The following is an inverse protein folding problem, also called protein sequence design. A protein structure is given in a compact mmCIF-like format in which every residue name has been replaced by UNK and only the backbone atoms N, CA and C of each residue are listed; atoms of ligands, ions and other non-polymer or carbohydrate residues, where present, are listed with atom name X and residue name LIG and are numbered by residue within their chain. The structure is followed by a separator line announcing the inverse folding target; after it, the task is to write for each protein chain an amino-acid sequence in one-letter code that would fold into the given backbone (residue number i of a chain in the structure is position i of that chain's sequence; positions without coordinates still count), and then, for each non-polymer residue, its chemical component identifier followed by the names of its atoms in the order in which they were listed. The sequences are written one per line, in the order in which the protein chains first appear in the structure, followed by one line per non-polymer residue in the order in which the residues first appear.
data_IF_878029358694
#
_entry.id   IF_878029358694
#
_cell.length_a   1.000
_cell.length_b   1.000
_cell.length_c   1.000
_cell.angle_alpha   90.00
_cell.angle_beta   90.00
_cell.angle_gamma   90.00
#
_symmetry.space_group_name_H-M   'P 1'
#
loop_
_entity.id
_entity.type
_entity.pdbx_description
1 polymer ?
#
# COMPACT_ATOMS: atom_id res chain seq x y z
N UNK A 1 -21.88 3.22 31.13
CA UNK A 1 -22.24 2.12 30.94
C UNK A 1 -23.52 1.22 30.16
N UNK A 2 -23.07 0.75 28.80
CA UNK A 2 -24.27 0.41 27.94
C UNK A 2 -23.64 -1.03 27.69
N UNK A 3 -25.07 -1.58 27.35
CA UNK A 3 -24.81 -3.05 27.11
C UNK A 3 -24.46 -4.00 26.23
N UNK A 4 -23.57 -4.56 26.32
CA UNK A 4 -23.00 -5.68 25.36
C UNK A 4 -24.09 -6.69 24.44
N UNK A 5 -24.65 -6.78 23.70
CA UNK A 5 -25.51 -7.49 23.27
C UNK A 5 -24.85 -8.76 22.48
N UNK A 6 -24.90 -10.04 22.78
CA UNK A 6 -23.96 -11.48 22.80
C UNK A 6 -25.17 -11.84 21.48
N UNK A 7 -24.59 -12.05 20.39
CA UNK A 7 -25.24 -13.01 19.63
C UNK A 7 -24.92 -14.31 19.59
N UNK A 8 -25.73 -15.27 20.08
CA UNK A 8 -25.68 -16.80 20.13
C UNK A 8 -25.81 -17.72 18.77
N UNK A 9 -24.79 -18.64 18.95
CA UNK A 9 -24.38 -19.12 17.70
C UNK A 9 -25.79 -19.65 16.80
N UNK A 10 -24.89 -20.20 15.71
CA UNK A 10 -25.94 -21.76 15.15
C UNK A 10 -24.79 -22.57 14.72
N UNK A 11 -24.44 -23.35 15.22
CA UNK A 11 -22.92 -24.64 14.56
C UNK A 11 -23.92 -25.29 14.00
N UNK A 12 -23.81 -24.87 12.97
CA UNK A 12 -24.51 -26.10 11.40
C UNK A 12 -23.36 -27.25 10.91
N UNK A 13 -23.35 -28.34 11.56
CA UNK A 13 -22.74 -29.44 11.45
C UNK A 13 -23.61 -29.97 10.04
N UNK A 14 -23.48 -29.80 8.82
CA UNK A 14 -23.60 -30.72 7.58
C UNK A 14 -22.13 -31.81 7.24
N UNK A 15 -22.84 -32.58 7.98
CA UNK A 15 -22.40 -34.00 6.80
C UNK A 15 -23.39 -34.44 5.90
N UNK A 16 -22.33 -34.36 4.67
CA UNK A 16 -23.09 -35.51 3.65
C UNK A 16 -21.73 -35.85 2.88
N UNK A 17 -22.15 -37.26 2.95
CA UNK A 17 -21.22 -38.19 1.79
C UNK A 17 -22.06 -38.35 1.16
N UNK A 18 -21.85 -38.41 -0.15
CA UNK A 18 -22.13 -38.59 -1.53
C UNK A 18 -21.73 -38.80 -2.21
N UNK A 19 -21.21 -40.00 -3.34
CA UNK A 19 -20.67 -40.19 -4.24
C UNK A 19 -21.02 -40.30 -5.41
N UNK A 20 -20.29 -40.64 -6.70
CA UNK A 20 -20.42 -40.60 -8.12
C UNK A 20 -21.82 -40.40 -9.05
N UNK A 21 -21.00 -40.24 -10.34
CA UNK A 21 -21.91 -40.99 -11.36
C UNK A 21 -22.89 -40.23 -11.93
N UNK A 22 -22.63 -39.94 -13.29
CA UNK A 22 -23.83 -38.72 -13.83
C UNK A 22 -23.37 -37.94 -14.94
N UNK A 23 -22.59 -38.35 -16.16
CA UNK A 23 -22.74 -37.55 -17.64
C UNK A 23 -23.78 -37.38 -18.39
N UNK A 24 -24.22 -36.63 -18.59
CA UNK A 24 -25.72 -36.52 -19.69
C UNK A 24 -24.94 -35.32 -19.99
N UNK A 25 -25.34 -35.04 -21.44
CA UNK A 25 -25.32 -34.28 -22.45
C UNK A 25 -26.58 -33.91 -23.23
N UNK A 26 -27.06 -32.43 -23.07
CA UNK A 26 -28.50 -31.69 -24.27
C UNK A 26 -28.55 -30.41 -24.19
N UNK A 27 -28.93 -30.21 -25.31
CA UNK A 27 -28.70 -28.90 -26.12
C UNK A 27 -30.57 -28.62 -26.39
N UNK A 28 -30.74 -27.29 -26.41
CA UNK A 28 -30.00 -25.87 -27.24
C UNK A 28 -31.53 -24.85 -27.54
N UNK A 29 -31.77 -24.23 -27.41
CA UNK A 29 -30.69 -23.02 -27.67
C UNK A 29 -31.14 -21.71 -26.73
N UNK A 30 -31.31 -20.14 -27.47
CA UNK A 30 -30.97 -19.00 -25.87
C UNK A 30 -32.70 -18.31 -26.36
N UNK A 31 -32.44 -17.68 -25.30
CA UNK A 31 -33.32 -16.06 -25.73
C UNK A 31 -32.96 -14.73 -25.94
N UNK A 32 -33.37 -13.85 -26.45
CA UNK A 32 -32.20 -12.38 -26.63
C UNK A 32 -33.39 -11.58 -25.88
N UNK A 33 -33.36 -10.58 -25.25
CA UNK A 33 -33.37 -9.10 -24.56
C UNK A 33 -33.19 -8.17 -25.08
N UNK A 34 -33.56 -7.27 -25.90
CA UNK A 34 -33.17 -6.49 -26.56
C UNK A 34 -33.80 -5.41 -25.74
N UNK A 35 -33.32 -3.77 -25.95
CA UNK A 35 -33.66 -2.73 -24.57
C UNK A 35 -32.71 -1.56 -24.62
N UNK A 36 -32.21 -1.13 -25.58
CA UNK A 36 -31.70 0.49 -25.65
C UNK A 36 -33.30 1.12 -26.48
N UNK A 37 -33.35 2.32 -26.48
CA UNK A 37 -32.63 3.65 -26.08
C UNK A 37 -33.47 4.50 -25.27
N UNK A 38 -32.98 5.25 -24.63
CA UNK A 38 -32.64 6.60 -25.33
C UNK A 38 -32.20 7.65 -24.49
N UNK A 39 -31.30 9.17 -24.97
CA UNK A 39 -31.13 9.64 -24.71
C UNK A 39 -31.69 11.49 -24.79
N UNK A 40 -31.81 12.31 -23.99
CA UNK A 40 -32.68 13.32 -23.94
C UNK A 40 -31.85 14.14 -23.12
N UNK A 41 -31.55 15.58 -23.65
CA UNK A 41 -30.94 16.22 -23.39
C UNK A 41 -32.19 17.37 -22.66
N UNK A 42 -31.33 18.23 -21.88
CA UNK A 42 -31.83 19.50 -21.17
C UNK A 42 -30.65 20.48 -20.84
N UNK A 43 -30.89 21.83 -21.75
CA UNK A 43 -29.86 22.90 -21.65
C UNK A 43 -30.09 23.63 -20.34
N UNK A 44 -29.62 24.37 -19.13
CA UNK A 44 -29.71 25.98 -18.86
C UNK A 44 -28.67 26.49 -18.14
N UNK A 45 -28.89 27.70 -19.42
CA UNK A 45 -27.93 28.45 -18.67
C UNK A 45 -27.87 29.77 -17.41
N UNK A 46 -27.06 29.88 -17.10
CA UNK A 46 -27.24 31.35 -15.76
C UNK A 46 -25.76 30.29 -14.77
N UNK A 47 -25.28 31.81 -14.55
CA UNK A 47 -24.72 33.15 -15.06
C UNK A 47 -23.36 33.34 -13.93
N UNK A 48 -22.52 34.56 -14.14
CA UNK A 48 -21.12 34.86 -13.58
C UNK A 48 -21.28 34.88 -12.00
N UNK A 49 -20.25 34.48 -11.22
CA UNK A 49 -20.00 34.92 -9.87
C UNK A 49 -18.54 34.42 -10.30
N UNK A 50 -17.15 35.12 -10.38
CA UNK A 50 -16.18 35.19 -9.31
C UNK A 50 -16.64 35.81 -7.57
N UNK A 51 -15.87 35.32 -6.32
CA UNK A 51 -15.19 35.60 -6.18
C UNK A 51 -13.94 35.10 -5.81
N UNK A 52 -12.79 35.96 -5.79
CA UNK A 52 -12.01 35.52 -5.46
C UNK A 52 -11.87 36.10 -3.95
N UNK A 53 -11.64 35.04 -2.88
CA UNK A 53 -10.60 34.83 -1.47
C UNK A 53 -10.02 33.74 -1.00
N UNK A 54 -9.23 34.08 0.04
CA UNK A 54 -8.11 33.27 0.11
C UNK A 54 -8.88 32.67 1.31
N UNK A 55 -8.31 31.16 1.45
CA UNK A 55 -7.80 30.71 3.16
C UNK A 55 -7.15 30.12 3.09
N UNK A 56 -5.41 30.84 3.73
CA UNK A 56 -4.03 30.04 3.71
C UNK A 56 -4.50 28.96 3.90
N UNK A 57 -4.13 27.28 3.17
CA UNK A 57 -3.17 26.31 3.71
C UNK A 57 -1.75 26.67 4.42
N UNK A 58 -2.14 26.69 5.73
CA UNK A 58 -0.52 27.28 6.76
C UNK A 58 0.19 26.03 6.48
N UNK A 59 1.50 26.45 5.71
CA UNK A 59 1.95 25.50 5.53
C UNK A 59 3.65 25.33 6.72
N UNK A 60 2.91 24.79 7.44
CA UNK A 60 3.61 24.32 8.66
C UNK A 60 4.97 23.97 8.94
N UNK A 61 5.38 25.09 8.40
CA UNK A 61 7.03 25.32 9.11
C UNK A 61 7.68 24.22 8.76
N UNK A 62 8.67 23.69 7.83
CA UNK A 62 9.51 22.70 7.43
C UNK A 62 10.67 23.04 8.30
N UNK A 63 10.87 22.71 9.16
CA UNK A 63 12.42 22.71 10.34
C UNK A 63 12.95 21.40 10.23
N UNK A 64 13.58 21.99 8.77
CA UNK A 64 14.71 21.35 7.73
C UNK A 64 15.06 19.88 7.82
N UNK A 65 13.95 19.46 7.03
CA UNK A 65 14.02 17.94 6.89
C UNK A 65 15.12 17.57 6.15
N UNK A 66 16.30 17.02 6.60
CA UNK A 66 17.56 16.26 5.93
C UNK A 66 17.18 15.40 5.39
N UNK A 67 17.30 15.60 4.14
CA UNK A 67 17.11 14.53 3.36
C UNK A 67 18.12 14.09 2.49
N UNK A 68 18.46 12.59 2.93
CA UNK A 68 20.52 11.87 3.17
C UNK A 68 19.63 10.60 1.60
N UNK A 69 20.78 10.95 0.69
CA UNK A 69 20.91 9.56 -0.66
C UNK A 69 21.25 8.45 0.06
N UNK A 70 20.96 7.52 -0.41
CA UNK A 70 21.28 5.98 0.01
C UNK A 70 21.83 5.91 -1.30
N UNK A 71 22.81 5.08 -1.27
CA UNK A 71 23.47 4.09 -1.73
C UNK A 71 23.11 3.03 -2.48
N UNK A 72 22.33 2.36 -3.83
CA UNK A 72 21.81 1.81 -4.22
C UNK A 72 22.03 1.11 -5.30
N UNK A 73 22.79 0.37 -4.93
CA UNK A 73 22.97 -1.16 -6.02
C UNK A 73 22.53 -2.20 -5.88
N UNK A 74 21.05 -1.85 -6.67
CA UNK A 74 20.38 -3.52 -6.33
C UNK A 74 19.33 -3.28 -8.01
N UNK A 75 18.53 -4.30 -8.24
CA UNK A 75 18.12 -4.57 -9.42
C UNK A 75 16.95 -3.81 -9.42
N UNK A 76 16.31 -3.83 -8.40
CA UNK A 76 14.61 -3.46 -8.31
C UNK A 76 14.24 -2.20 -7.42
N UNK A 77 15.25 -1.16 -6.38
CA UNK A 77 15.65 -0.35 -6.24
C UNK A 77 16.29 0.39 -6.39
N UNK A 78 16.08 1.66 -6.89
CA UNK A 78 17.39 3.10 -6.96
C UNK A 78 16.33 4.26 -6.41
N UNK A 79 17.71 5.48 -6.88
CA UNK A 79 17.41 6.88 -6.36
C UNK A 79 16.53 6.98 -5.22
N UNK A 80 17.14 6.07 -4.16
CA UNK A 80 17.05 6.18 -2.70
C UNK A 80 17.30 7.58 -1.90
N UNK A 81 15.93 8.33 -1.75
CA UNK A 81 16.28 9.32 -0.52
C UNK A 81 15.38 9.14 0.60
N UNK A 82 16.25 9.48 1.77
CA UNK A 82 15.33 9.13 3.04
C UNK A 82 15.22 11.05 3.82
N UNK A 83 13.88 11.16 4.04
CA UNK A 83 13.80 12.57 4.55
C UNK A 83 13.09 12.16 6.14
N UNK A 84 13.24 12.95 7.31
CA UNK A 84 12.67 12.49 8.59
C UNK A 84 13.76 12.15 9.79
N UNK A 85 13.15 11.90 10.75
CA UNK A 85 14.24 11.94 11.90
C UNK A 85 13.37 11.23 13.27
N UNK A 86 13.40 10.56 14.16
CA UNK A 86 12.99 10.61 15.75
C UNK A 86 11.50 9.86 15.35
N UNK A 87 11.61 8.61 14.66
CA UNK A 87 10.47 7.87 14.17
C UNK A 87 9.49 8.11 13.10
N UNK A 88 9.78 9.24 12.78
CA UNK A 88 9.02 9.71 11.41
C UNK A 88 9.80 10.14 9.96
N UNK A 89 9.46 9.39 9.16
CA UNK A 89 10.51 9.23 8.16
C UNK A 89 9.41 8.96 6.27
N UNK A 90 9.71 9.57 5.25
CA UNK A 90 9.36 9.80 4.11
C UNK A 90 10.11 9.50 3.73
N UNK A 91 10.39 7.94 2.85
CA UNK A 91 11.40 7.58 1.82
C UNK A 91 10.60 7.82 0.51
N UNK A 92 11.82 7.96 -0.25
CA UNK A 92 10.99 7.98 -1.91
C UNK A 92 12.31 7.16 -2.74
N UNK A 93 11.93 6.54 -4.09
CA UNK A 93 12.91 6.37 -4.89
C UNK A 93 12.37 5.89 -6.35
N UNK A 94 12.90 5.02 -7.04
CA UNK A 94 12.15 4.71 -8.15
C UNK A 94 12.21 3.09 -7.81
N UNK A 95 11.18 2.29 -7.88
CA UNK A 95 10.95 1.01 -8.10
C UNK A 95 10.84 0.30 -9.60
N UNK A 96 10.98 -0.95 -9.86
CA UNK A 96 10.90 -1.83 -10.67
C UNK A 96 10.63 -3.44 -10.29
N UNK A 97 9.33 -3.62 -9.91
CA UNK A 97 8.81 -4.15 -9.02
C UNK A 97 7.70 -4.95 -9.47
N UNK A 98 6.96 -6.36 -9.57
CA UNK A 98 6.23 -7.55 -10.34
C UNK A 98 4.96 -6.54 -9.78
N UNK A 99 4.35 -6.17 -10.48
CA UNK A 99 2.79 -5.73 -10.06
C UNK A 99 3.06 -4.09 -9.54
N UNK A 100 3.71 -3.28 -9.37
CA UNK A 100 4.54 -2.41 -8.47
C UNK A 100 4.44 -2.76 -7.16
N UNK A 101 4.18 -3.52 -6.84
CA UNK A 101 4.55 -4.44 -5.12
C UNK A 101 5.25 -4.89 -4.65
N UNK A 102 5.53 -3.81 -3.58
CA UNK A 102 6.65 -4.76 -2.70
C UNK A 102 6.38 -4.15 -1.40
N UNK A 103 7.63 -5.03 -0.79
CA UNK A 103 7.45 -5.06 0.99
C UNK A 103 8.52 -4.31 1.70
N UNK A 104 8.37 -4.01 3.19
CA UNK A 104 9.37 -3.07 3.93
C UNK A 104 9.45 -3.69 5.50
N UNK A 105 10.45 -3.84 5.79
CA UNK A 105 10.58 -3.81 7.15
C UNK A 105 11.30 -2.84 7.90
N UNK A 106 11.00 -2.32 9.46
CA UNK A 106 12.22 -1.65 10.11
C UNK A 106 12.54 -2.08 11.25
N UNK A 107 13.96 -2.48 11.19
CA UNK A 107 14.28 -3.03 12.37
C UNK A 107 15.34 -2.27 13.35
N UNK A 108 15.29 -2.45 14.64
CA UNK A 108 16.49 -1.93 15.47
C UNK A 108 17.49 -2.50 15.33
N UNK A 109 18.15 -4.04 15.13
CA UNK A 109 18.77 -4.99 15.28
C UNK A 109 18.74 -6.25 15.66
N UNK A 110 17.74 -5.66 16.78
CA UNK A 110 16.92 -6.78 17.27
C UNK A 110 15.65 -7.24 17.32
N UNK A 111 14.88 -6.46 16.82
CA UNK A 111 13.39 -6.73 16.49
C UNK A 111 13.00 -5.67 15.37
N UNK A 112 11.75 -6.56 14.75
CA UNK A 112 10.93 -5.55 13.63
C UNK A 112 10.02 -4.71 14.37
N UNK A 113 9.97 -3.55 14.20
CA UNK A 113 9.33 -2.80 15.09
C UNK A 113 8.07 -2.13 13.91
N UNK A 114 8.14 -2.11 12.96
CA UNK A 114 6.89 -1.78 11.85
C UNK A 114 7.26 -2.84 10.72
N UNK A 115 6.17 -3.31 9.96
CA UNK A 115 5.85 -4.16 9.16
C UNK A 115 4.77 -3.87 7.97
N UNK A 116 5.10 -3.79 6.43
CA UNK A 116 4.05 -3.29 5.22
C UNK A 116 4.48 -3.70 4.13
N UNK A 117 3.39 -3.29 3.39
CA UNK A 117 3.77 -3.03 1.84
C UNK A 117 3.54 -1.54 1.29
N UNK A 118 3.73 -1.51 0.23
CA UNK A 118 3.78 -0.15 -0.79
C UNK A 118 3.89 -0.39 -2.35
N UNK A 119 3.34 0.47 -2.95
CA UNK A 119 3.00 0.25 -4.38
C UNK A 119 3.75 0.90 -4.99
N UNK A 120 4.37 1.23 -5.80
CA UNK A 120 5.08 1.91 -7.03
C UNK A 120 3.89 2.59 -8.02
N UNK A 121 4.13 3.90 -8.61
CA UNK A 121 3.21 4.47 -9.85
C UNK A 121 2.76 3.03 -10.76
N UNK A 122 3.53 2.47 -10.95
CA UNK A 122 3.59 1.25 -12.08
C UNK A 122 4.16 0.13 -11.65
N UNK A 123 4.35 -0.93 -12.00
CA UNK A 123 4.77 -2.44 -12.58
C UNK A 123 5.84 -2.35 -13.13
N UNK A 124 6.81 -3.62 -13.26
CA UNK A 124 7.80 -3.78 -13.93
C UNK A 124 7.45 -4.19 -15.39
N UNK A 125 8.30 -4.27 -16.63
CA UNK A 125 9.10 -3.76 -16.58
C UNK A 125 10.00 -2.23 -16.37
N UNK A 126 9.16 -1.34 -16.02
CA UNK A 126 9.47 0.37 -15.67
C UNK A 126 9.71 0.22 -14.81
N UNK A 127 10.48 1.45 -14.50
CA UNK A 127 11.05 2.21 -13.25
C UNK A 127 9.73 3.32 -13.10
N UNK A 128 9.15 2.96 -11.85
CA UNK A 128 7.86 4.03 -11.75
C UNK A 128 8.21 4.68 -9.96
N UNK A 129 8.11 5.94 -10.04
CA UNK A 129 8.45 6.61 -8.89
C UNK A 129 7.41 5.90 -7.34
N UNK A 130 7.86 5.99 -6.32
CA UNK A 130 7.01 5.89 -5.06
C UNK A 130 7.06 6.76 -4.15
N UNK A 131 6.42 6.87 -2.75
CA UNK A 131 6.81 7.24 -1.69
C UNK A 131 6.08 6.29 -0.49
N UNK A 132 7.11 6.46 0.53
CA UNK A 132 7.07 5.64 1.90
C UNK A 132 7.02 6.40 2.97
N UNK A 133 5.75 6.87 3.44
CA UNK A 133 5.73 7.25 4.77
C UNK A 133 5.86 6.31 6.06
N UNK A 134 6.69 6.57 7.21
CA UNK A 134 6.68 5.49 7.93
C UNK A 134 6.50 6.39 9.51
N UNK A 135 5.59 5.89 10.24
CA UNK A 135 5.42 6.82 11.83
C UNK A 135 5.23 5.22 12.24
N UNK A 136 6.91 5.36 13.39
CA UNK A 136 7.11 4.15 14.70
C UNK A 136 6.11 4.90 15.74
N UNK A 137 5.74 4.34 16.44
CA UNK A 137 5.46 5.36 17.88
C UNK A 137 6.45 5.23 18.82
N UNK A 138 6.81 6.71 19.17
CA UNK A 138 7.69 7.23 19.66
C UNK A 138 8.55 5.93 20.90
N UNK A 139 7.14 5.44 21.58
CA UNK A 139 7.90 4.17 22.32
C UNK A 139 8.51 2.85 21.95
N UNK A 140 8.59 2.85 20.78
CA UNK A 140 9.03 1.74 20.11
C UNK A 140 10.49 2.16 19.36
N UNK A 141 10.41 3.66 19.32
CA UNK A 141 12.25 4.04 18.65
C UNK A 141 13.43 4.06 19.65
N UNK A 142 14.19 3.14 19.32
CA UNK A 142 15.05 2.93 20.74
C UNK A 142 15.85 4.08 20.98
N UNK A 143 16.38 4.46 21.82
CA UNK A 143 17.11 5.54 22.98
C UNK A 143 18.67 5.16 21.74
N UNK A 144 19.13 4.69 21.38
CA UNK A 144 20.24 4.42 21.00
C UNK A 144 20.67 3.45 20.26
N UNK A 145 21.42 3.47 19.31
CA UNK A 145 21.70 2.16 18.00
C UNK A 145 21.21 2.67 16.76
N UNK A 146 20.74 1.35 15.84
CA UNK A 146 20.41 2.34 14.48
C UNK A 146 19.26 1.93 13.76
N UNK A 147 18.43 2.54 13.56
CA UNK A 147 16.92 2.45 12.54
C UNK A 147 17.03 1.85 11.22
N UNK A 148 16.92 0.87 10.99
CA UNK A 148 17.03 0.51 9.61
C UNK A 148 15.81 -0.26 8.73
N UNK A 149 15.87 -0.07 7.51
CA UNK A 149 14.89 -0.27 6.65
C UNK A 149 15.31 -1.27 5.44
N UNK A 150 14.06 -2.18 5.31
CA UNK A 150 14.47 -3.47 4.36
C UNK A 150 13.54 -3.09 3.16
N UNK A 151 13.67 -3.05 1.81
CA UNK A 151 12.96 -3.29 0.87
C UNK A 151 12.82 -4.15 0.05
N UNK A 152 11.80 -5.09 -0.10
CA UNK A 152 11.74 -6.54 -0.82
C UNK A 152 10.81 -6.65 -1.45
N UNK A 153 10.92 -7.52 -2.88
CA UNK A 153 9.91 -8.09 -2.97
C UNK A 153 9.90 -9.47 -2.33
N UNK A 154 8.70 -10.47 -2.30
CA UNK A 154 7.95 -11.36 -2.30
C UNK A 154 7.88 -12.39 -3.25
N UNK A 155 8.46 -13.58 -3.82
CA UNK A 155 8.56 -14.26 -4.48
C UNK A 155 7.41 -15.53 -4.77
N UNK A 156 6.75 -15.23 -6.05
CA UNK A 156 5.44 -15.75 -5.92
C UNK A 156 5.10 -17.16 -5.94
N UNK A 157 6.94 -17.32 -6.25
CA UNK A 157 6.98 -18.87 -6.68
C UNK A 157 7.06 -19.68 -5.07
N UNK A 158 7.85 -19.14 -4.44
CA UNK A 158 8.19 -19.96 -3.21
C UNK A 158 7.80 -19.30 -1.68
N UNK A 159 7.37 -17.57 -1.85
CA UNK A 159 7.33 -16.89 -0.85
C UNK A 159 8.81 -16.48 -0.31
N UNK A 160 9.89 -17.28 -0.71
CA UNK A 160 11.39 -16.30 -0.41
C UNK A 160 11.23 -14.45 -0.74
N UNK A 161 12.26 -14.04 -0.15
CA UNK A 161 12.90 -12.67 0.00
C UNK A 161 13.05 -12.44 -1.13
N UNK A 162 13.02 -11.72 -2.43
CA UNK A 162 14.14 -11.76 -3.35
C UNK A 162 13.99 -9.83 -3.78
N UNK A 163 15.35 -9.76 -4.20
CA UNK A 163 15.60 -8.12 -4.74
C UNK A 163 15.48 -7.14 -3.70
N UNK A 164 16.49 -7.27 -2.05
CA UNK A 164 16.30 -6.71 -1.57
C UNK A 164 17.50 -5.99 -1.07
N UNK A 165 16.98 -4.42 -0.52
CA UNK A 165 18.16 -3.75 -0.01
C UNK A 165 17.62 -3.47 1.31
N UNK A 166 18.58 -2.74 1.91
CA UNK A 166 18.86 -3.04 3.89
C UNK A 166 19.54 -1.15 3.65
N UNK A 167 19.24 0.19 4.32
CA UNK A 167 20.07 1.19 4.97
C UNK A 167 19.44 1.56 5.91
N UNK A 168 20.14 2.58 6.37
CA UNK A 168 19.98 2.99 7.96
C UNK A 168 18.84 4.01 7.63
N UNK A 169 18.28 4.10 8.57
CA UNK A 169 16.91 5.71 8.88
C UNK A 169 17.53 6.53 9.33
N UNK A 170 18.64 6.14 10.70
CA UNK A 170 18.63 6.71 11.69
C UNK A 170 19.74 6.34 12.35
N UNK A 171 20.93 7.02 12.89
CA UNK A 171 21.83 6.74 13.66
C UNK A 171 21.42 7.49 15.28
N UNK A 172 20.93 6.52 16.07
CA UNK A 172 20.45 7.53 17.59
C UNK A 172 21.82 7.00 18.56
N UNK A 173 22.14 8.27 19.25
CA UNK A 173 23.45 8.28 20.18
C UNK A 173 22.74 9.32 21.66
#
# INVERSE_FOLDING_TARGET
MHAWRKISGLLSLFLLAGAISGCSASETPPQQGEGQPKEEEKQRQGETSDPESSNGKKEKEEEGEEVREVADHNQAFRKLTVAGKSGRYTVRGQARVTEGQFRYAVSDGHNYLLEGSSQAQSGAPEWAAFQLSLDLPKAKVPQNGTLTLELFEISPKDGSRENEIVFPLENLQ
#
